data_IF_611867486003
#
_entry.id   IF_611867486003
#
_cell.length_a   1.000
_cell.length_b   1.000
_cell.length_c   1.000
_cell.angle_alpha   90.00
_cell.angle_beta   90.00
_cell.angle_gamma   90.00
#
_symmetry.space_group_name_H-M   'P 1'
#
loop_
_entity.id
_entity.type
_entity.pdbx_description
1 polymer ?
#
# COMPACT_ATOMS: atom_id res chain seq x y z
N UNK A 1 7.26 -6.63 -45.66
CA UNK A 1 7.47 -7.47 -44.09
C UNK A 1 8.41 -6.84 -43.15
N UNK A 2 9.40 -6.45 -43.67
CA UNK A 2 10.30 -5.47 -42.89
C UNK A 2 9.68 -4.07 -42.04
N UNK A 3 8.91 -3.39 -42.56
CA UNK A 3 8.31 -2.08 -42.39
C UNK A 3 7.35 -2.12 -41.48
N UNK A 4 6.09 -3.00 -41.67
CA UNK A 4 5.00 -3.40 -40.89
C UNK A 4 5.78 -3.01 -39.12
N UNK A 5 6.88 -4.00 -39.17
CA UNK A 5 7.56 -4.29 -37.74
C UNK A 5 7.33 -2.94 -37.25
N UNK A 6 8.48 -1.80 -37.63
CA UNK A 6 8.90 -0.55 -37.42
C UNK A 6 7.59 0.22 -36.86
N UNK A 7 6.71 0.17 -37.65
CA UNK A 7 5.39 0.96 -37.45
C UNK A 7 5.02 0.43 -36.07
N UNK A 8 4.37 -0.78 -36.22
CA UNK A 8 4.06 -1.18 -34.80
C UNK A 8 5.06 -1.03 -33.71
N UNK A 9 6.58 -1.14 -33.99
CA UNK A 9 7.55 -0.40 -32.95
C UNK A 9 7.37 0.98 -32.36
N UNK A 10 7.20 1.60 -33.73
CA UNK A 10 7.47 2.88 -33.12
C UNK A 10 6.48 3.75 -32.64
N UNK A 11 4.62 2.38 -32.50
CA UNK A 11 3.74 2.88 -31.96
C UNK A 11 3.46 2.33 -30.58
N UNK A 12 4.17 1.20 -30.06
CA UNK A 12 4.64 0.55 -28.66
C UNK A 12 5.43 1.51 -28.30
N UNK A 13 6.44 1.89 -28.23
CA UNK A 13 7.48 2.59 -27.63
C UNK A 13 6.47 3.66 -26.64
N UNK A 14 5.98 4.66 -27.48
CA UNK A 14 5.79 5.83 -26.65
C UNK A 14 4.21 5.33 -25.75
N UNK A 15 3.20 4.06 -25.99
CA UNK A 15 2.80 4.12 -25.34
C UNK A 15 3.39 2.66 -23.81
N UNK A 16 4.46 2.17 -24.57
CA UNK A 16 5.40 1.85 -23.27
C UNK A 16 6.37 2.58 -22.17
N UNK A 17 6.33 4.15 -22.68
CA UNK A 17 6.54 5.21 -22.24
C UNK A 17 5.64 5.70 -21.60
N UNK A 18 4.23 5.97 -21.87
CA UNK A 18 3.33 6.35 -21.01
C UNK A 18 2.76 5.50 -20.08
N UNK A 19 2.94 3.90 -20.04
CA UNK A 19 3.07 3.34 -18.87
C UNK A 19 4.31 3.67 -17.76
N UNK A 20 4.93 3.64 -17.88
CA UNK A 20 5.90 4.26 -16.71
C UNK A 20 5.64 5.40 -16.52
N UNK A 21 5.17 6.26 -16.79
CA UNK A 21 4.50 7.74 -16.42
C UNK A 21 3.41 7.68 -15.23
N UNK A 22 2.58 6.22 -14.94
CA UNK A 22 1.67 6.03 -13.89
C UNK A 22 2.12 6.04 -12.55
N UNK A 23 1.79 7.29 -12.20
CA UNK A 23 1.77 7.26 -10.61
C UNK A 23 0.27 6.72 -9.59
N UNK A 24 0.79 6.53 -8.53
CA UNK A 24 -0.37 6.19 -7.87
C UNK A 24 0.31 7.07 -6.76
N UNK A 25 -1.10 7.66 -5.72
CA UNK A 25 -1.27 8.63 -4.80
C UNK A 25 -2.63 8.16 -3.84
N UNK A 26 -2.54 8.73 -3.01
CA UNK A 26 -3.71 8.52 -1.43
C UNK A 26 -4.42 10.09 -1.75
N UNK A 27 -5.46 10.32 -2.05
CA UNK A 27 -6.41 11.17 -1.28
C UNK A 27 -7.35 10.93 -0.49
N UNK A 28 -7.51 12.03 0.51
CA UNK A 28 -8.31 11.54 1.48
C UNK A 28 -9.04 13.29 1.90
N UNK A 29 -10.76 12.87 1.69
CA UNK A 29 -11.63 13.42 1.74
C UNK A 29 -11.70 14.00 3.68
N UNK A 30 -11.57 15.11 3.57
CA UNK A 30 -11.98 14.90 5.39
C UNK A 30 -13.10 15.43 5.71
N UNK A 31 -14.02 16.05 4.99
CA UNK A 31 -15.59 16.17 5.13
C UNK A 31 -16.15 14.70 5.26
N UNK A 32 -15.85 14.04 3.94
CA UNK A 32 -16.82 12.61 4.23
C UNK A 32 -16.45 11.39 4.93
N UNK A 33 -15.28 11.68 5.33
CA UNK A 33 -14.37 10.49 5.99
C UNK A 33 -14.08 9.10 4.63
N UNK A 34 -13.23 10.08 3.70
CA UNK A 34 -13.51 9.25 2.42
C UNK A 34 -12.08 8.78 2.01
N UNK A 35 -11.60 8.00 1.85
CA UNK A 35 -10.44 7.76 1.44
C UNK A 35 -9.99 7.04 -0.06
N UNK A 36 -9.34 7.41 -0.96
CA UNK A 36 -8.97 6.20 -2.26
C UNK A 36 -7.59 6.39 -2.57
N UNK A 37 -7.46 5.67 -3.08
CA UNK A 37 -5.75 5.02 -3.56
C UNK A 37 -6.38 5.55 -5.29
N UNK A 38 -5.41 6.55 -6.03
CA UNK A 38 -5.33 6.91 -7.03
C UNK A 38 -4.52 6.12 -7.93
N UNK A 39 -4.76 5.53 -9.54
CA UNK A 39 -3.41 5.76 -10.42
C UNK A 39 -3.46 7.26 -11.36
N UNK A 40 -2.88 7.80 -11.43
CA UNK A 40 -2.58 8.79 -12.21
C UNK A 40 -2.01 8.49 -13.54
N UNK A 41 -2.82 8.83 -14.58
CA UNK A 41 -2.15 8.99 -16.10
C UNK A 41 -2.62 10.29 -16.77
N UNK A 42 -1.61 11.17 -15.85
CA UNK A 42 -1.27 12.66 -16.25
C UNK A 42 -2.76 13.41 -16.11
N UNK A 43 -3.57 13.10 -17.05
CA UNK A 43 -4.89 14.20 -16.52
C UNK A 43 -5.84 13.34 -16.18
N UNK A 44 -6.18 11.89 -16.37
CA UNK A 44 -6.85 11.25 -15.41
C UNK A 44 -6.61 10.38 -14.59
N UNK A 45 -7.38 10.62 -13.19
CA UNK A 45 -7.26 9.64 -11.87
C UNK A 45 -8.20 8.80 -11.84
N UNK A 46 -7.50 7.41 -11.42
CA UNK A 46 -8.81 6.24 -11.44
C UNK A 46 -8.24 5.72 -10.23
N UNK A 47 -9.89 5.79 -9.07
CA UNK A 47 -9.14 5.04 -7.89
C UNK A 47 -10.88 4.75 -7.22
N UNK A 48 -10.98 4.11 -6.52
CA UNK A 48 -11.96 3.91 -6.26
C UNK A 48 -12.37 4.40 -4.53
N UNK A 49 -13.68 5.63 -4.41
CA UNK A 49 -13.33 5.55 -2.71
C UNK A 49 -14.00 4.65 -1.83
N UNK A 50 -13.52 4.96 -0.68
CA UNK A 50 -13.44 3.38 0.63
C UNK A 50 -14.06 4.99 1.38
N UNK A 51 -15.33 4.82 1.93
CA UNK A 51 -16.23 5.52 3.25
C UNK A 51 -15.49 4.54 4.74
N UNK A 52 -14.76 5.60 5.16
CA UNK A 52 -14.61 5.07 6.43
C UNK A 52 -15.43 5.03 7.33
N UNK A 53 -16.58 5.45 7.36
CA UNK A 53 -18.08 5.49 8.30
C UNK A 53 -17.84 3.81 9.11
N UNK A 54 -17.53 3.84 10.45
CA UNK A 54 -17.74 2.46 11.23
C UNK A 54 -16.54 2.37 12.07
N UNK A 55 -15.62 2.62 11.25
CA UNK A 55 -13.76 2.35 11.75
C UNK A 55 -13.11 2.87 12.37
N UNK A 56 -12.72 2.44 13.51
CA UNK A 56 -12.28 3.15 15.06
C UNK A 56 -10.62 3.27 14.88
N UNK A 57 -9.75 2.56 13.92
CA UNK A 57 -8.58 2.51 14.09
C UNK A 57 -7.98 2.14 12.68
N UNK A 58 -6.83 2.77 12.66
CA UNK A 58 -5.57 2.58 11.57
C UNK A 58 -4.72 1.36 12.27
N UNK A 59 -4.72 0.46 11.68
CA UNK A 59 -3.53 -0.59 11.47
C UNK A 59 -2.55 -0.87 10.48
N UNK A 60 -1.50 -0.82 10.82
CA UNK A 60 0.04 -0.63 9.84
C UNK A 60 0.81 -2.24 10.51
N UNK A 61 0.32 -3.43 9.91
CA UNK A 61 1.21 -4.55 9.51
C UNK A 61 2.08 -4.73 8.46
N UNK A 62 2.54 -6.09 8.23
CA UNK A 62 3.47 -6.56 6.91
C UNK A 62 3.00 -7.78 6.44
N UNK A 63 2.48 -7.36 5.29
CA UNK A 63 1.82 -8.11 4.53
C UNK A 63 1.92 -10.23 4.29
N UNK A 64 3.12 -10.37 4.87
CA UNK A 64 3.47 -11.56 4.55
C UNK A 64 2.39 -12.54 5.64
N UNK A 65 1.72 -11.85 6.50
CA UNK A 65 1.08 -12.37 7.77
C UNK A 65 -0.30 -12.68 7.92
N UNK A 66 -0.92 -12.50 6.50
CA UNK A 66 -1.93 -13.27 6.61
C UNK A 66 -2.21 -13.64 5.27
N UNK A 67 -0.99 -14.36 4.57
CA UNK A 67 -1.47 -15.63 3.86
C UNK A 67 -1.48 -17.08 4.57
N UNK A 68 -2.67 -17.23 4.89
CA UNK A 68 -3.27 -18.29 4.89
C UNK A 68 -3.47 -19.33 3.85
N UNK A 69 -3.79 -18.63 2.20
CA UNK A 69 -3.78 -19.40 1.12
C UNK A 69 -2.75 -19.28 0.04
N UNK A 70 -2.35 -20.44 0.22
CA UNK A 70 -1.04 -20.88 -0.44
C UNK A 70 -1.15 -21.05 -1.64
N UNK A 71 -1.06 -19.79 -2.99
CA UNK A 71 -1.16 -19.96 -4.17
C UNK A 71 0.39 -20.37 -4.84
N UNK A 72 0.30 -21.83 -5.21
CA UNK A 72 1.54 -22.53 -5.70
C UNK A 72 2.06 -21.89 -6.69
N UNK A 73 2.51 -20.88 -6.81
CA UNK A 73 3.34 -19.87 -7.74
C UNK A 73 4.87 -20.03 -7.52
N UNK A 74 5.63 -21.03 -8.10
CA UNK A 74 6.85 -21.54 -8.81
C UNK A 74 8.16 -20.16 -9.10
N UNK A 75 7.98 -19.39 -8.03
CA UNK A 75 8.74 -18.52 -8.53
C UNK A 75 10.01 -18.21 -6.81
N UNK A 76 11.27 -18.12 -7.65
CA UNK A 76 12.06 -17.91 -6.27
C UNK A 76 12.71 -16.37 -6.25
N UNK A 77 11.51 -15.64 -5.54
CA UNK A 77 11.22 -14.55 -5.58
C UNK A 77 11.86 -13.68 -4.24
N UNK A 78 12.83 -12.58 -5.02
CA UNK A 78 12.99 -12.31 -3.75
C UNK A 78 11.47 -11.37 -2.90
N UNK A 79 10.96 -11.97 -1.48
CA UNK A 79 9.64 -11.68 -0.84
C UNK A 79 10.15 -9.93 -0.94
N UNK A 80 9.43 -9.08 -1.17
CA UNK A 80 9.43 -8.06 -0.99
C UNK A 80 8.80 -7.55 -0.09
N UNK A 81 9.24 -7.37 1.41
CA UNK A 81 8.12 -7.01 2.58
C UNK A 81 7.64 -5.68 1.89
N UNK A 82 5.95 -5.84 2.27
CA UNK A 82 5.48 -4.63 1.65
C UNK A 82 4.91 -4.33 3.01
N UNK A 83 4.12 -3.28 2.97
CA UNK A 83 3.62 -2.87 4.33
C UNK A 83 1.81 -2.53 4.28
N UNK A 84 1.07 -3.42 5.01
CA UNK A 84 -0.55 -3.37 4.59
C UNK A 84 -0.68 -1.72 5.38
N UNK A 85 -1.60 -1.18 5.54
CA UNK A 85 -2.24 0.12 6.19
C UNK A 85 -4.07 -0.28 6.00
N UNK A 86 -4.22 -0.56 7.25
CA UNK A 86 -5.77 -1.36 7.11
C UNK A 86 -6.60 -0.35 8.09
N UNK A 87 -7.97 -0.49 7.86
CA UNK A 87 -8.73 -0.10 9.05
C UNK A 87 -9.57 -0.68 9.47
N UNK A 88 -9.68 -0.66 10.84
CA UNK A 88 -10.25 -1.97 11.85
C UNK A 88 -11.40 -1.02 12.68
N UNK A 89 -12.43 -1.48 12.62
CA UNK A 89 -13.52 -1.50 13.82
C UNK A 89 -14.60 -2.60 14.57
N UNK A 90 -15.61 -1.60 15.28
CA UNK A 90 -15.98 -2.91 16.16
C UNK A 90 -17.14 -3.22 15.27
N UNK A 91 -17.01 -4.61 15.06
CA UNK A 91 -17.68 -5.21 14.46
C UNK A 91 -18.03 -5.26 13.04
N UNK A 92 -16.82 -4.52 12.32
CA UNK A 92 -16.58 -4.66 10.85
C UNK A 92 -14.99 -5.70 10.94
N UNK A 93 -15.61 -6.33 9.67
CA UNK A 93 -14.11 -6.94 9.19
C UNK A 93 -13.27 -5.84 8.50
N UNK A 94 -11.77 -5.94 9.16
CA UNK A 94 -10.58 -5.38 8.60
C UNK A 94 -10.13 -5.17 6.83
N UNK A 95 -10.16 -3.72 6.56
CA UNK A 95 -10.26 -3.38 5.62
C UNK A 95 -9.21 -2.97 5.09
N UNK A 96 -8.07 -3.47 4.02
CA UNK A 96 -7.22 -3.74 3.57
C UNK A 96 -7.36 -1.87 2.66
N UNK A 97 -6.65 -0.99 2.89
CA UNK A 97 -6.69 -0.30 2.10
C UNK A 97 -5.81 0.23 0.97
N UNK A 98 -4.33 0.13 1.46
CA UNK A 98 -3.22 0.50 0.85
C UNK A 98 -2.11 -0.41 0.67
N UNK A 99 -1.30 -1.59 -0.15
CA UNK A 99 -0.08 -1.85 0.61
C UNK A 99 1.31 -1.12 -0.15
N UNK A 100 1.80 -0.43 0.76
CA UNK A 100 2.92 0.31 0.69
C UNK A 100 4.30 -0.54 0.30
N UNK A 101 5.32 -0.30 -0.50
CA UNK A 101 6.15 -0.62 -0.67
C UNK A 101 7.59 -0.28 0.60
N UNK A 102 7.53 1.08 0.68
CA UNK A 102 8.12 1.27 1.99
C UNK A 102 7.29 1.36 3.18
N UNK A 103 8.33 1.44 4.51
CA UNK A 103 7.73 1.32 6.14
C UNK A 103 7.59 3.28 6.28
N UNK A 104 8.17 4.24 5.50
CA UNK A 104 8.57 5.66 5.46
C UNK A 104 7.32 6.23 4.80
N UNK A 105 6.84 5.81 3.82
CA UNK A 105 5.59 6.41 3.72
C UNK A 105 4.32 5.69 3.55
N UNK A 106 3.93 4.76 4.02
CA UNK A 106 3.16 3.63 4.82
C UNK A 106 2.75 4.71 6.36
N UNK A 107 3.93 4.88 7.24
CA UNK A 107 3.90 5.63 8.56
C UNK A 107 3.52 7.15 8.21
N UNK A 108 3.96 7.76 7.08
CA UNK A 108 3.65 9.01 6.61
C UNK A 108 1.49 9.62 6.33
N UNK A 109 1.36 8.18 5.18
CA UNK A 109 -0.29 8.14 5.31
C UNK A 109 -0.66 8.11 6.51
N UNK A 110 -0.41 7.13 7.33
CA UNK A 110 -0.84 7.12 8.46
C UNK A 110 -1.26 8.28 9.32
N UNK A 111 -0.28 8.86 9.74
CA UNK A 111 0.15 9.31 10.61
C UNK A 111 -0.74 10.69 10.24
N UNK A 112 -1.12 11.05 8.81
CA UNK A 112 -1.89 11.90 8.30
C UNK A 112 -3.18 11.40 8.13
N UNK A 113 -3.55 10.24 8.37
CA UNK A 113 -4.83 9.53 8.59
C UNK A 113 -5.35 10.00 9.79
N UNK A 114 -4.59 9.59 10.87
CA UNK A 114 -5.17 9.15 11.93
C UNK A 114 -5.21 10.80 12.41
N UNK A 115 -4.12 12.01 12.09
CA UNK A 115 -4.60 13.31 12.56
C UNK A 115 -5.78 14.15 12.00
N UNK A 116 -6.26 13.28 10.69
CA UNK A 116 -7.27 13.87 10.24
C UNK A 116 -8.59 13.61 10.37
N UNK A 117 -8.47 12.52 11.06
CA UNK A 117 -9.79 11.75 11.49
C UNK A 117 -9.90 11.61 12.73
N UNK A 118 -9.09 11.41 13.58
CA UNK A 118 -8.67 11.70 15.55
C UNK A 118 -9.04 9.68 15.39
N UNK A 119 -8.24 9.03 14.24
CA UNK A 119 -7.63 7.91 14.92
C UNK A 119 -6.68 6.96 15.38
N UNK A 120 -6.93 6.37 16.39
CA UNK A 120 -5.49 5.29 17.38
C UNK A 120 -5.25 4.82 15.89
N UNK A 121 -3.84 4.86 16.02
CA UNK A 121 -2.47 4.28 15.43
C UNK A 121 -2.52 2.76 15.90
N UNK A 122 -2.60 1.58 15.48
CA UNK A 122 -1.84 0.16 16.01
C UNK A 122 -0.62 0.23 15.04
N UNK A 123 0.60 0.01 15.22
CA UNK A 123 1.81 0.02 14.29
C UNK A 123 2.86 -1.24 14.94
N UNK A 124 2.18 -2.61 14.41
CA UNK A 124 2.44 -3.53 14.64
C UNK A 124 4.15 -4.06 14.08
N UNK A 125 4.30 -3.27 13.07
CA UNK A 125 5.73 -3.14 12.20
C UNK A 125 7.05 -2.49 13.29
N UNK A 126 6.44 -1.50 13.68
CA UNK A 126 7.53 -0.63 15.11
C UNK A 126 8.00 -1.49 16.30
N UNK A 127 6.73 -1.99 16.71
CA UNK A 127 6.53 -2.56 17.56
C UNK A 127 7.63 -4.36 17.61
N UNK A 128 7.63 -4.89 16.43
CA UNK A 128 8.39 -5.84 16.01
C UNK A 128 9.55 -5.58 16.02
N UNK A 129 10.24 -4.65 14.94
CA UNK A 129 11.63 -4.08 15.29
C UNK A 129 12.04 -3.72 16.12
N UNK A 130 11.53 -3.12 17.63
CA UNK A 130 11.93 -2.96 18.51
C UNK A 130 11.99 -3.94 19.43
N UNK A 131 11.24 -5.14 18.97
CA UNK A 131 11.63 -6.57 19.75
C UNK A 131 13.05 -7.29 19.27
N UNK A 132 12.66 -7.13 17.62
CA UNK A 132 14.03 -7.38 17.39
C UNK A 132 15.19 -7.12 17.80
N UNK A 133 15.36 -5.75 18.31
CA UNK A 133 16.35 -5.01 18.74
C UNK A 133 16.65 -5.49 19.93
N UNK A 134 15.87 -5.35 20.93
CA UNK A 134 15.89 -6.03 22.19
C UNK A 134 16.71 -7.29 22.57
N UNK A 135 15.64 -8.33 21.41
CA UNK A 135 16.67 -9.30 21.38
C UNK A 135 17.67 -9.60 20.87
N UNK A 136 18.44 -8.93 19.76
CA UNK A 136 19.55 -8.86 19.09
C UNK A 136 21.00 -8.17 20.38
N UNK A 137 20.10 -7.20 20.92
CA UNK A 137 21.09 -6.77 22.34
C UNK A 137 21.52 -8.13 23.37
N UNK A 138 20.40 -8.65 23.72
CA UNK A 138 20.41 -9.59 24.81
C UNK A 138 21.46 -10.80 24.39
N UNK A 139 21.63 -11.25 23.05
CA UNK A 139 22.48 -12.36 22.37
C UNK A 139 24.11 -11.78 22.65
N UNK A 140 24.61 -10.42 22.81
CA UNK A 140 25.62 -9.69 22.47
C UNK A 140 26.29 -9.58 23.83
N UNK A 141 25.42 -9.80 24.99
CA UNK A 141 25.88 -9.74 26.55
C UNK A 141 26.12 -11.56 27.02
#
# INVERSE_FOLDING_TARGET
>A
FYFDHWILALLCLPLAVALFLVRSGVEIELERREARVYKDFGRFRIGGWIQLEGYTSILLRYTSEQWERPMPAATTGVRVRTYDLLFQGSGLPEKLFHEFSTYTLARKAVDVMSKAWDLPVQDEVAEKRRETGARAAQRRR
#
